data_IF_806808618041
#
_entry.id   IF_806808618041
#
_cell.length_a   1.000
_cell.length_b   1.000
_cell.length_c   1.000
_cell.angle_alpha   90.00
_cell.angle_beta   90.00
_cell.angle_gamma   90.00
#
_symmetry.space_group_name_H-M   'P 1'
#
loop_
_entity.id
_entity.type
_entity.pdbx_description
1 polymer ?
#
# COMPACT_ATOMS: atom_id res chain seq x y z
N UNK A 1 -8.06 1.54 -16.51
CA UNK A 1 -8.56 0.04 -15.94
C UNK A 1 -7.82 -0.26 -14.89
N UNK A 2 -8.17 -0.67 -13.96
CA UNK A 2 -7.60 -0.32 -12.63
C UNK A 2 -6.60 -1.69 -12.30
N UNK A 3 -5.25 -1.73 -11.71
CA UNK A 3 -4.60 -3.01 -12.02
C UNK A 3 -3.97 -3.09 -10.34
N UNK A 4 -3.99 -4.24 -10.00
CA UNK A 4 -3.85 -4.61 -8.78
C UNK A 4 -2.01 -5.00 -8.69
N UNK A 5 -1.39 -4.10 -8.14
CA UNK A 5 0.32 -4.65 -8.43
C UNK A 5 0.58 -5.53 -7.39
N UNK A 6 0.33 -5.60 -6.10
CA UNK A 6 0.39 -6.78 -4.95
C UNK A 6 -0.11 -5.92 -3.47
N UNK A 7 0.10 -6.82 -3.02
CA UNK A 7 -0.14 -6.85 -1.01
C UNK A 7 0.83 -7.02 -0.40
N UNK A 8 1.23 -5.44 0.40
CA UNK A 8 2.07 -5.71 1.39
C UNK A 8 1.81 -5.23 2.79
N UNK A 9 2.79 -5.77 3.77
CA UNK A 9 2.10 -6.10 5.18
C UNK A 9 3.34 -5.13 6.25
N UNK A 10 4.21 -4.72 5.09
CA UNK A 10 5.22 -3.74 6.02
C UNK A 10 6.13 -2.57 4.92
N UNK A 11 6.43 -2.08 5.61
CA UNK A 11 7.35 -0.67 4.37
C UNK A 11 8.32 -1.05 3.63
N UNK A 12 8.62 -2.38 3.73
CA UNK A 12 10.01 -3.43 2.90
C UNK A 12 9.68 -3.59 1.74
N UNK A 13 7.86 -4.22 2.20
CA UNK A 13 7.28 -4.86 0.72
C UNK A 13 6.67 -3.71 -0.03
N UNK A 14 6.53 -2.66 0.56
CA UNK A 14 5.56 -1.45 0.28
C UNK A 14 7.53 -0.83 -1.25
N UNK A 15 8.06 -1.16 -0.73
CA UNK A 15 9.49 -0.86 -1.48
C UNK A 15 9.70 -1.32 -2.57
N UNK A 16 9.13 -2.18 -2.37
CA UNK A 16 9.51 -3.91 -3.45
C UNK A 16 8.55 -3.48 -4.33
N UNK A 17 6.58 -3.36 -4.23
CA UNK A 17 5.98 -3.08 -4.92
C UNK A 17 5.69 -1.82 -6.06
N UNK A 18 6.70 -0.94 -5.79
CA UNK A 18 6.93 0.52 -5.50
C UNK A 18 8.00 -0.01 -7.27
N UNK A 19 9.22 -0.45 -6.53
CA UNK A 19 10.09 -1.29 -7.50
C UNK A 19 9.80 -1.75 -8.64
N UNK A 20 8.45 -2.96 -8.57
CA UNK A 20 8.10 -3.43 -9.43
C UNK A 20 7.24 -2.58 -10.24
N UNK A 21 6.51 -1.53 -9.60
CA UNK A 21 5.88 -0.27 -10.91
C UNK A 21 6.66 0.20 -11.67
N UNK A 22 7.64 0.36 -11.09
CA UNK A 22 9.24 1.26 -11.79
C UNK A 22 9.46 0.69 -12.94
N UNK A 23 9.58 -0.42 -12.27
CA UNK A 23 10.30 -1.41 -13.65
C UNK A 23 9.55 -1.22 -14.55
N UNK A 24 8.02 -1.73 -14.27
CA UNK A 24 6.96 -1.94 -14.91
C UNK A 24 6.73 -0.84 -16.32
N UNK A 25 6.81 0.35 -15.91
CA UNK A 25 6.62 1.45 -16.44
C UNK A 25 8.11 1.71 -17.11
N UNK A 26 9.28 1.23 -17.37
CA UNK A 26 10.45 1.18 -17.78
C UNK A 26 11.19 2.61 -17.46
N UNK A 27 10.71 3.36 -15.80
CA UNK A 27 11.36 4.26 -15.55
C UNK A 27 13.11 3.56 -14.88
N UNK A 28 13.62 4.63 -15.12
CA UNK A 28 15.22 4.27 -14.16
C UNK A 28 14.97 5.13 -12.84
N UNK A 29 15.80 4.98 -11.70
CA UNK A 29 15.45 5.37 -10.38
C UNK A 29 15.64 6.87 -10.23
N UNK A 30 16.69 7.79 -11.33
CA UNK A 30 16.79 8.87 -11.75
C UNK A 30 15.58 9.40 -12.13
N UNK A 31 15.02 8.72 -13.38
CA UNK A 31 13.61 9.56 -13.76
C UNK A 31 12.31 9.55 -12.65
N UNK A 32 12.30 8.65 -11.86
CA UNK A 32 11.29 8.54 -11.09
C UNK A 32 11.92 9.21 -9.88
N UNK A 33 13.33 9.61 -9.03
CA UNK A 33 13.28 10.88 -8.69
C UNK A 33 13.05 12.41 -9.45
N UNK A 34 13.12 12.67 -10.34
CA UNK A 34 12.98 14.30 -11.02
C UNK A 34 11.67 13.43 -10.55
N UNK A 35 11.05 12.79 -11.56
CA UNK A 35 9.22 12.78 -11.91
C UNK A 35 8.45 12.69 -10.05
N UNK A 36 9.12 12.56 -9.43
CA UNK A 36 8.82 12.61 -7.51
C UNK A 36 9.00 13.94 -7.10
N UNK A 37 10.15 14.95 -7.71
CA UNK A 37 10.55 15.86 -7.15
C UNK A 37 11.34 15.50 -6.09
N UNK A 38 12.08 14.53 -5.92
CA UNK A 38 12.84 13.96 -5.19
C UNK A 38 14.19 14.48 -5.34
N UNK A 39 15.10 14.30 -4.16
CA UNK A 39 16.94 14.57 -4.57
C UNK A 39 16.97 13.06 -5.67
N UNK A 40 18.08 13.75 -6.59
CA UNK A 40 19.06 12.82 -7.25
C UNK A 40 19.41 11.69 -6.42
N UNK A 41 19.10 9.99 -6.56
CA UNK A 41 19.72 8.85 -6.20
C UNK A 41 18.69 8.75 -4.91
N UNK A 42 17.74 9.35 -4.59
CA UNK A 42 16.89 8.96 -3.35
C UNK A 42 16.11 7.41 -3.46
N UNK A 43 15.48 7.22 -4.95
CA UNK A 43 14.76 6.06 -4.95
C UNK A 43 16.41 5.02 -5.19
N UNK A 44 16.99 4.96 -5.42
CA UNK A 44 18.29 3.76 -5.17
C UNK A 44 18.46 3.63 -3.90
N UNK A 45 18.77 4.76 -3.37
CA UNK A 45 19.12 4.38 -2.30
C UNK A 45 18.05 3.57 -1.34
N UNK A 46 16.36 3.97 -1.48
CA UNK A 46 15.10 2.78 -1.20
C UNK A 46 15.11 1.98 -1.63
N UNK A 47 15.57 1.69 -2.61
CA UNK A 47 15.02 0.24 -3.19
C UNK A 47 16.79 -0.54 -3.18
N UNK A 48 18.04 -0.35 -2.87
CA UNK A 48 19.28 -0.98 -2.57
C UNK A 48 18.49 -1.92 -1.44
N UNK A 49 19.14 -3.21 -1.59
CA UNK A 49 19.24 -4.36 -0.48
C UNK A 49 20.29 -3.96 0.63
N UNK A 50 19.03 -4.38 1.67
CA UNK A 50 19.28 -4.04 2.96
C UNK A 50 19.14 -1.99 3.50
N UNK A 51 17.89 -1.87 2.65
CA UNK A 51 17.33 -1.17 3.17
C UNK A 51 17.74 0.42 3.82
N UNK A 52 18.69 0.99 3.28
CA UNK A 52 19.62 2.30 3.73
C UNK A 52 18.75 3.58 4.63
N UNK A 53 17.09 3.32 4.38
CA UNK A 53 16.48 4.48 4.57
C UNK A 53 15.09 4.23 4.16
N UNK A 54 13.67 4.69 5.25
CA UNK A 54 12.66 4.47 5.68
C UNK A 54 12.04 5.93 4.84
N UNK A 55 10.78 5.48 4.68
CA UNK A 55 9.96 6.33 3.58
C UNK A 55 9.59 7.26 4.97
N UNK A 56 10.19 8.69 4.12
CA UNK A 56 9.30 10.36 5.07
C UNK A 56 7.97 10.55 4.30
N UNK A 57 7.12 10.60 4.84
CA UNK A 57 5.63 10.93 4.96
C UNK A 57 5.64 11.48 3.57
N UNK A 58 6.63 12.55 3.05
CA UNK A 58 6.68 13.78 1.87
C UNK A 58 6.93 12.52 0.69
N UNK A 59 7.81 11.62 0.96
CA UNK A 59 8.31 10.88 -0.63
C UNK A 59 7.41 9.81 -0.73
N UNK A 60 6.36 9.11 0.07
CA UNK A 60 5.96 8.15 -0.58
C UNK A 60 4.83 8.60 -0.95
N UNK A 61 3.74 9.67 -0.76
CA UNK A 61 2.80 10.88 -1.88
C UNK A 61 3.56 10.50 -2.70
N UNK A 62 4.75 11.55 -3.29
CA UNK A 62 5.05 12.00 -4.24
C UNK A 62 5.30 10.77 -5.42
N UNK A 63 5.98 9.73 -4.64
CA UNK A 63 6.26 8.39 -5.62
C UNK A 63 5.15 7.41 -6.22
N UNK A 64 3.85 7.74 -4.77
CA UNK A 64 2.81 7.23 -5.48
C UNK A 64 2.10 8.11 -6.68
N UNK A 65 2.00 9.48 -6.60
CA UNK A 65 1.82 10.54 -7.29
C UNK A 65 2.97 10.22 -8.99
N UNK A 66 3.85 10.01 -8.35
CA UNK A 66 4.63 9.58 -10.21
C UNK A 66 4.75 8.50 -10.36
N UNK A 67 4.45 7.30 -10.25
CA UNK A 67 4.09 6.25 -10.39
C UNK A 67 2.61 5.92 -11.03
N UNK A 68 1.66 6.93 -10.54
CA UNK A 68 -0.02 6.73 -10.86
C UNK A 68 -0.52 5.78 -10.21
N UNK A 69 -0.23 5.23 -8.42
CA UNK A 69 0.11 4.49 -7.49
C UNK A 69 -1.28 5.15 -6.72
N UNK A 70 -2.14 3.98 -6.22
CA UNK A 70 -3.11 4.55 -4.88
C UNK A 70 -2.43 3.39 -4.05
N UNK A 71 -2.86 3.56 -2.62
CA UNK A 71 -2.47 2.94 -1.48
C UNK A 71 -3.89 2.33 -1.34
N UNK A 72 -4.45 0.88 -0.66
CA UNK A 72 -5.63 0.82 0.03
C UNK A 72 -5.32 -0.27 1.16
N UNK A 73 -5.90 0.45 2.17
CA UNK A 73 -6.04 -0.06 3.48
C UNK A 73 -7.30 -0.97 3.62
N UNK A 74 -6.67 -2.56 3.15
CA UNK A 74 -7.65 -3.07 3.65
C UNK A 74 -7.62 -3.91 5.20
N UNK A 75 -8.63 -3.78 5.90
CA UNK A 75 -8.94 -4.13 6.61
C UNK A 75 -9.73 -5.70 6.92
N UNK A 76 -9.10 -6.93 7.81
CA UNK A 76 -9.39 -8.10 8.42
C UNK A 76 -10.00 -7.96 9.34
N UNK A 77 -11.02 -7.78 9.82
CA UNK A 77 -11.65 -7.88 11.63
C UNK A 77 -10.40 -9.27 12.32
N UNK A 78 -11.04 -10.12 11.31
CA UNK A 78 -11.18 -12.04 11.54
C UNK A 78 -9.47 -12.33 12.29
N UNK A 79 -8.46 -11.17 11.19
CA UNK A 79 -6.85 -11.44 11.40
C UNK A 79 -6.38 -10.64 12.95
N UNK A 80 -7.64 -9.83 13.41
CA UNK A 80 -7.28 -9.17 14.59
C UNK A 80 -6.38 -9.78 15.47
N UNK A 81 -5.16 -9.57 15.94
CA UNK A 81 -4.28 -10.07 17.13
C UNK A 81 -5.44 -10.00 18.57
N UNK A 82 -5.57 -11.27 19.54
CA UNK A 82 -6.69 -10.49 20.44
C UNK A 82 -5.93 -9.98 21.70
N UNK A 83 -4.81 -9.41 21.49
CA UNK A 83 -4.36 -8.46 22.65
C UNK A 83 -4.49 -7.10 22.17
N UNK A 84 -4.87 -6.60 20.82
CA UNK A 84 -5.50 -5.77 20.08
C UNK A 84 -6.78 -5.34 20.28
N UNK A 85 -7.76 -6.67 20.78
CA UNK A 85 -9.14 -6.71 21.17
C UNK A 85 -9.35 -6.70 22.47
N UNK A 86 -8.33 -7.05 23.31
CA UNK A 86 -8.38 -6.42 24.78
C UNK A 86 -8.07 -4.64 24.68
N UNK A 87 -7.51 -3.96 24.13
CA UNK A 87 -8.01 -2.76 23.90
C UNK A 87 -9.52 -2.17 23.78
N UNK A 88 -9.65 -2.77 23.11
CA UNK A 88 -10.80 -2.21 22.46
C UNK A 88 -12.20 -2.30 23.70
N UNK A 89 -12.00 -2.97 24.90
CA UNK A 89 -12.97 -2.64 25.43
C UNK A 89 -12.58 -1.78 26.49
N UNK A 90 -11.34 -0.86 26.33
CA UNK A 90 -11.02 -0.23 27.43
C UNK A 90 -10.84 1.65 27.14
N UNK A 91 -11.28 1.49 25.69
CA UNK A 91 -11.67 2.58 25.22
C UNK A 91 -12.43 3.32 26.17
N UNK A 92 -11.85 4.86 26.60
CA UNK A 92 -12.95 5.69 27.39
C UNK A 92 -14.07 5.69 26.47
N UNK A 93 -15.49 6.13 26.88
CA UNK A 93 -16.88 6.43 26.38
C UNK A 93 -16.85 7.49 25.72
N UNK A 94 -15.66 8.19 25.39
CA UNK A 94 -15.66 9.43 25.12
C UNK A 94 -15.09 9.34 23.38
N UNK A 95 -14.95 8.50 22.79
CA UNK A 95 -14.86 7.84 21.43
C UNK A 95 -16.26 7.21 21.08
N UNK A 96 -16.54 6.41 22.16
CA UNK A 96 -17.78 5.76 21.78
C UNK A 96 -18.99 6.71 20.32
N UNK A 97 -19.11 7.68 20.65
CA UNK A 97 -19.40 8.42 19.27
C UNK A 97 -18.58 8.36 18.45
N UNK A 98 -18.90 7.39 17.01
CA UNK A 98 -18.23 7.66 15.74
C UNK A 98 -17.78 9.15 15.57
N UNK A 99 -16.61 9.43 15.16
CA UNK A 99 -16.24 10.92 15.06
C UNK A 99 -17.34 11.13 13.73
N UNK A 100 -18.13 11.85 13.81
CA UNK A 100 -19.41 12.40 12.36
C UNK A 100 -18.09 12.23 11.29
N UNK A 101 -17.96 11.75 10.16
CA UNK A 101 -17.02 11.06 9.05
C UNK A 101 -17.83 12.48 8.40
N UNK A 102 -17.12 13.44 8.53
CA UNK A 102 -16.89 14.71 7.76
C UNK A 102 -16.58 14.41 6.80
N UNK A 103 -18.04 14.57 5.59
CA UNK A 103 -17.50 14.16 4.12
C UNK A 103 -16.21 14.92 3.86
N UNK A 104 -14.94 14.03 4.11
CA UNK A 104 -13.34 14.90 3.40
C UNK A 104 -14.15 14.61 1.83
N UNK A 105 -13.80 15.76 1.29
CA UNK A 105 -14.04 15.26 -0.38
C UNK A 105 -13.13 14.16 -0.69
N UNK A 106 -12.10 14.23 -0.40
CA UNK A 106 -11.11 13.50 -1.07
C UNK A 106 -11.75 11.95 -0.25
N UNK A 107 -12.12 11.82 0.95
CA UNK A 107 -12.87 10.06 1.15
C UNK A 107 -13.87 9.58 0.53
N UNK A 108 -13.94 9.27 -0.86
CA UNK A 108 -14.80 8.72 -1.41
C UNK A 108 -14.70 7.19 -1.59
N UNK A 109 -15.47 6.46 -0.55
CA UNK A 109 -15.47 5.38 -0.86
C UNK A 109 -15.60 4.59 -2.06
N UNK A 110 -14.86 4.65 -2.76
CA UNK A 110 -14.79 3.77 -3.64
C UNK A 110 -14.58 2.67 -4.07
N UNK A 111 -16.04 2.22 -4.85
CA UNK A 111 -16.35 0.89 -4.55
C UNK A 111 -15.08 0.01 -5.77
N UNK A 112 -14.43 -0.97 -5.08
CA UNK A 112 -13.12 -1.23 -6.08
C UNK A 112 -13.91 -2.23 -6.65
N UNK A 113 -13.63 -1.92 -8.44
CA UNK A 113 -14.42 -2.98 -9.21
C UNK A 113 -13.92 -4.42 -9.03
N UNK A 114 -14.75 -5.27 -8.54
CA UNK A 114 -14.42 -6.89 -8.44
C UNK A 114 -14.16 -6.86 -7.27
N UNK A 115 -13.89 -6.20 -6.06
CA UNK A 115 -14.02 -6.38 -4.59
C UNK A 115 -15.82 -7.05 -4.22
N UNK A 116 -16.21 -8.17 -3.82
CA UNK A 116 -17.42 -8.96 -3.50
C UNK A 116 -17.95 -8.35 -2.11
N UNK A 117 -18.47 -8.19 -1.52
CA UNK A 117 -19.05 -7.62 -0.64
C UNK A 117 -18.89 -9.20 0.54
N UNK A 118 -18.90 -8.86 1.52
CA UNK A 118 -18.67 -10.04 2.59
C UNK A 118 -19.81 -11.04 2.84
N UNK A 119 -19.61 -12.32 2.10
CA UNK A 119 -21.21 -13.36 2.12
C UNK A 119 -21.07 -13.86 0.40
N UNK A 120 -20.48 -13.48 -0.46
CA UNK A 120 -20.80 -13.47 -1.70
C UNK A 120 -19.89 -14.17 -2.32
N UNK A 121 -19.35 -15.54 -2.51
CA UNK A 121 -18.71 -16.91 -2.52
C UNK A 121 -17.73 -16.23 -3.28
N UNK A 122 -16.14 -16.34 -2.93
CA UNK A 122 -14.90 -15.53 -3.30
C UNK A 122 -14.74 -16.44 -4.95
N UNK A 123 -14.63 -16.15 -6.17
CA UNK A 123 -13.85 -16.31 -7.17
C UNK A 123 -12.74 -17.23 -7.09
N UNK A 124 -12.73 -18.56 -7.55
CA UNK A 124 -10.97 -19.37 -6.80
C UNK A 124 -9.79 -18.32 -7.69
N UNK A 125 -9.36 -17.49 -6.55
CA UNK A 125 -8.03 -17.21 -6.46
C UNK A 125 -6.77 -17.80 -7.77
N UNK A 126 -7.03 -16.56 -9.14
CA UNK A 126 -5.72 -17.69 -10.04
C UNK A 126 -4.76 -17.81 -9.36
N UNK A 127 -4.20 -19.02 -9.82
CA UNK A 127 -2.95 -19.64 -9.50
C UNK A 127 -1.73 -18.39 -8.93
N UNK A 128 -1.33 -18.25 -8.12
CA UNK A 128 -0.45 -17.51 -7.92
C UNK A 128 0.75 -18.22 -9.09
N UNK A 129 1.11 -17.68 -9.97
CA UNK A 129 2.01 -18.29 -10.65
C UNK A 129 3.77 -17.49 -9.71
N UNK A 130 3.81 -18.53 -9.31
CA UNK A 130 5.19 -18.31 -8.07
C UNK A 130 6.50 -18.13 -9.31
N UNK A 131 6.65 -16.35 -9.47
CA UNK A 131 8.00 -16.34 -10.10
C UNK A 131 9.16 -16.94 -9.40
N UNK A 132 9.71 -18.21 -10.10
CA UNK A 132 11.28 -18.20 -9.04
C UNK A 132 11.78 -17.25 -8.88
N UNK A 133 12.58 -17.15 -7.64
CA UNK A 133 13.51 -16.63 -6.94
C UNK A 133 14.54 -16.80 -7.42
N UNK A 134 14.93 -15.95 -8.89
CA UNK A 134 16.68 -16.25 -9.29
C UNK A 134 17.29 -15.62 -8.31
N UNK A 135 18.44 -15.87 -7.42
CA UNK A 135 19.21 -15.59 -6.82
C UNK A 135 20.73 -14.64 -7.65
N UNK A 136 20.53 -13.37 -7.44
CA UNK A 136 21.61 -12.97 -8.13
C UNK A 136 22.54 -12.26 -7.12
#
# INVERSE_FOLDING_TARGET
MLKIVGAANDLSQIAGLLDVRRRSLGLTCLALDDAAGLSSGYSTKLFAKGYNKNFGNMSLSSMLGALGGLIFLVCDDDLIPPITNHYRSSTPRRFAHPPALLPHPSLVAVPIPGLKAPGEEAPALPEVIALPYLPG
#
